data_IF_575953983688
#
_entry.id   IF_575953983688
#
_cell.length_a   1.000
_cell.length_b   1.000
_cell.length_c   1.000
_cell.angle_alpha   90.00
_cell.angle_beta   90.00
_cell.angle_gamma   90.00
#
_symmetry.space_group_name_H-M   'P 1'
#
loop_
_entity.id
_entity.type
_entity.pdbx_description
1 polymer ?
#
# COMPACT_ATOMS: atom_id res chain seq x y z
N UNK A 1 -11.46 -19.11 23.37
CA UNK A 1 -11.71 -19.37 22.06
C UNK A 1 -10.95 -19.09 21.18
N UNK A 2 -10.96 -19.61 20.04
CA UNK A 2 -10.11 -19.63 18.87
C UNK A 2 -11.38 -18.65 17.64
N UNK A 3 -12.52 -18.34 17.71
CA UNK A 3 -13.19 -17.24 17.24
C UNK A 3 -13.01 -16.22 17.68
N UNK A 4 -13.06 -16.37 19.22
CA UNK A 4 -13.20 -14.69 20.22
C UNK A 4 -11.17 -13.77 19.89
N UNK A 5 -10.36 -15.11 19.30
CA UNK A 5 -8.96 -14.69 18.79
C UNK A 5 -9.35 -14.01 17.62
N UNK A 6 -9.38 -14.74 16.78
CA UNK A 6 -10.10 -13.88 15.56
C UNK A 6 -10.67 -12.63 15.45
N UNK A 7 -11.66 -12.22 16.23
CA UNK A 7 -12.32 -11.09 16.48
C UNK A 7 -11.70 -10.40 16.90
N UNK A 8 -10.97 -10.46 18.22
CA UNK A 8 -10.08 -9.72 18.75
C UNK A 8 -8.72 -8.94 18.17
N UNK A 9 -8.61 -9.85 16.71
CA UNK A 9 -7.23 -9.37 16.04
C UNK A 9 -8.07 -8.54 14.98
N UNK A 10 -9.03 -8.84 14.36
CA UNK A 10 -9.70 -7.89 13.62
C UNK A 10 -10.13 -6.71 13.87
N UNK A 11 -10.56 -6.70 15.57
CA UNK A 11 -10.66 -5.58 16.26
C UNK A 11 -9.53 -4.41 16.32
N UNK A 12 -8.41 -5.27 16.29
CA UNK A 12 -6.99 -4.58 16.70
C UNK A 12 -6.48 -3.76 15.32
N UNK A 13 -7.07 -4.83 14.47
CA UNK A 13 -6.52 -4.01 13.10
C UNK A 13 -7.30 -3.04 12.81
N UNK A 14 -8.68 -3.28 12.49
CA UNK A 14 -9.80 -1.65 12.50
C UNK A 14 -9.31 -0.53 13.65
N UNK A 15 -8.97 -0.67 14.54
CA UNK A 15 -8.86 0.21 15.64
C UNK A 15 -7.66 1.34 15.22
N UNK A 16 -6.38 0.26 15.07
CA UNK A 16 -5.18 0.81 14.20
C UNK A 16 -4.98 1.41 12.70
N UNK A 17 -6.32 0.84 11.91
CA UNK A 17 -6.32 1.46 10.72
C UNK A 17 -6.92 2.83 11.27
N UNK A 18 -8.08 3.05 11.86
CA UNK A 18 -9.04 4.00 11.90
C UNK A 18 -8.18 4.96 12.39
N UNK A 19 -7.09 4.64 13.29
CA UNK A 19 -6.42 5.78 13.68
C UNK A 19 -5.13 6.17 13.00
N UNK A 20 -4.86 5.50 12.09
CA UNK A 20 -3.75 5.92 11.11
C UNK A 20 -4.59 6.98 10.18
N UNK A 21 -5.94 6.31 9.13
CA UNK A 21 -6.11 7.06 8.03
C UNK A 21 -7.21 7.77 8.54
N UNK A 22 -8.33 7.92 9.56
CA UNK A 22 -9.43 8.42 10.11
C UNK A 22 -10.64 7.94 9.80
N UNK A 23 -11.09 7.08 9.05
CA UNK A 23 -11.62 6.31 8.67
C UNK A 23 -12.34 4.77 8.88
N UNK A 24 -12.98 4.94 10.56
CA UNK A 24 -13.54 4.07 10.98
C UNK A 24 -14.17 3.31 10.46
N UNK A 25 -15.53 3.37 9.42
CA UNK A 25 -15.92 2.73 8.87
C UNK A 25 -15.57 1.65 7.89
N UNK A 26 -14.44 2.46 7.21
CA UNK A 26 -13.77 1.71 6.08
C UNK A 26 -12.87 0.64 6.46
N UNK A 27 -12.10 1.09 7.62
CA UNK A 27 -11.07 0.27 8.43
C UNK A 27 -11.28 -0.99 9.00
N UNK A 28 -13.03 -1.16 9.71
CA UNK A 28 -14.09 -1.76 10.07
C UNK A 28 -14.14 -2.98 9.04
N UNK A 29 -14.60 -2.80 7.93
CA UNK A 29 -14.55 -3.38 6.86
C UNK A 29 -13.10 -4.28 6.09
N UNK A 30 -12.18 -3.57 6.58
CA UNK A 30 -11.32 -3.86 5.66
C UNK A 30 -10.92 -4.69 6.47
N UNK A 31 -10.96 -4.79 7.70
CA UNK A 31 -9.78 -6.18 8.87
C UNK A 31 -10.68 -7.14 8.57
N UNK A 32 -11.80 -6.82 8.55
CA UNK A 32 -13.19 -8.32 8.41
C UNK A 32 -12.58 -9.26 7.10
N UNK A 33 -12.28 -8.49 5.95
CA UNK A 33 -12.10 -8.76 4.08
C UNK A 33 -10.58 -9.33 4.98
N UNK A 34 -9.89 -8.83 5.03
CA UNK A 34 -8.19 -9.14 4.75
C UNK A 34 -7.87 -10.27 5.78
N UNK A 35 -8.70 -10.53 6.70
CA UNK A 35 -8.25 -11.93 7.67
C UNK A 35 -9.19 -12.80 7.53
N UNK A 36 -10.56 -12.95 6.91
CA UNK A 36 -11.15 -14.00 6.26
C UNK A 36 -11.37 -13.43 4.51
N UNK A 37 -10.09 -13.64 3.52
CA UNK A 37 -10.31 -13.33 2.56
C UNK A 37 -11.29 -14.68 1.60
N UNK A 38 -12.95 -13.67 1.16
CA UNK A 38 -13.60 -14.25 0.77
C UNK A 38 -14.99 -15.00 1.35
N UNK A 39 -14.66 -14.52 2.39
CA UNK A 39 -15.67 -14.80 3.62
C UNK A 39 -15.68 -13.93 4.33
N UNK A 40 -16.72 -13.07 4.28
CA UNK A 40 -17.15 -12.10 5.38
C UNK A 40 -17.71 -12.49 6.70
N UNK A 41 -16.80 -12.45 7.79
CA UNK A 41 -17.26 -12.37 9.63
C UNK A 41 -17.97 -11.32 9.82
N UNK A 42 -19.87 -11.79 9.39
CA UNK A 42 -20.25 -10.54 10.47
C UNK A 42 -20.11 -10.58 11.72
N UNK A 43 -20.74 -11.39 12.23
CA UNK A 43 -20.26 -11.29 13.72
C UNK A 43 -18.97 -10.27 14.19
N UNK A 44 -18.05 -9.99 13.90
CA UNK A 44 -17.13 -9.27 13.71
C UNK A 44 -17.31 -7.96 13.24
N UNK A 45 -18.40 -7.33 12.81
CA UNK A 45 -19.01 -6.12 12.10
C UNK A 45 -18.95 -5.14 13.14
N UNK A 46 -19.54 -5.25 14.13
CA UNK A 46 -20.12 -4.77 15.48
C UNK A 46 -18.99 -4.23 16.55
N UNK A 47 -18.07 -5.03 16.70
CA UNK A 47 -16.87 -4.82 17.82
C UNK A 47 -15.87 -4.11 16.74
N UNK A 48 -16.00 -4.79 15.74
CA UNK A 48 -14.78 -3.67 14.36
C UNK A 48 -15.00 -2.77 14.75
N UNK A 49 -16.52 -2.13 14.31
CA UNK A 49 -16.91 -0.53 14.30
C UNK A 49 -16.93 0.29 15.39
N UNK A 50 -16.76 -0.42 16.72
CA UNK A 50 -16.93 0.18 17.73
C UNK A 50 -15.74 0.41 17.92
N UNK A 51 -14.65 -0.62 18.12
CA UNK A 51 -12.91 -0.77 18.12
C UNK A 51 -12.54 0.81 17.26
N UNK A 52 -12.97 0.36 16.11
CA UNK A 52 -12.58 1.53 15.24
C UNK A 52 -13.44 3.73 15.11
N UNK A 53 -14.18 3.26 15.57
CA UNK A 53 -14.73 4.26 16.05
C UNK A 53 -14.31 4.96 17.04
N UNK A 54 -13.78 4.32 18.51
CA UNK A 54 -13.25 4.61 20.02
C UNK A 54 -11.90 4.88 19.28
N UNK A 55 -10.89 4.67 18.49
CA UNK A 55 -9.27 4.09 18.59
C UNK A 55 -9.28 6.12 17.90
N UNK A 56 -9.94 6.15 16.79
CA UNK A 56 -10.20 7.35 15.54
C UNK A 56 -10.36 8.15 16.49
N UNK A 57 -11.06 8.12 17.69
CA UNK A 57 -11.50 9.51 18.65
C UNK A 57 -10.84 9.79 19.01
N UNK A 58 -9.86 8.70 20.17
CA UNK A 58 -8.70 8.69 20.93
C UNK A 58 -7.72 9.38 20.40
N UNK A 59 -7.30 8.89 18.87
CA UNK A 59 -6.00 9.32 18.18
C UNK A 59 -6.47 11.16 17.92
N UNK A 60 -7.52 11.23 17.66
CA UNK A 60 -8.08 12.93 17.65
C UNK A 60 -8.05 13.51 18.83
N UNK A 61 -7.74 13.11 20.25
CA UNK A 61 -8.27 13.53 20.91
C UNK A 61 -6.70 13.90 21.83
N UNK A 62 -5.25 13.35 21.18
CA UNK A 62 -3.93 13.89 21.23
C UNK A 62 -3.75 14.09 19.98
N UNK A 63 -4.62 15.27 19.31
CA UNK A 63 -4.28 16.09 18.26
C UNK A 63 -3.58 15.00 17.25
N UNK A 64 -3.25 13.59 16.83
CA UNK A 64 -2.84 13.10 15.88
C UNK A 64 -4.05 13.13 14.45
N UNK A 65 -3.47 13.85 13.66
CA UNK A 65 -3.71 14.17 12.42
C UNK A 65 -3.91 13.30 11.33
N UNK A 66 -4.77 12.38 11.20
CA UNK A 66 -4.95 10.91 9.92
C UNK A 66 -3.94 11.84 9.09
N UNK A 67 -3.50 10.61 7.88
CA UNK A 67 -3.11 9.97 7.04
C UNK A 67 -3.89 10.38 5.89
N UNK A 68 -4.40 11.84 5.48
CA UNK A 68 -5.17 11.99 4.58
C UNK A 68 -4.45 12.92 3.41
N UNK A 69 -4.53 12.20 2.21
CA UNK A 69 -4.53 13.09 0.80
C UNK A 69 -5.51 13.51 0.51
N UNK A 70 -5.21 14.98 -0.25
CA UNK A 70 -5.97 15.64 -0.97
C UNK A 70 -5.68 15.59 -2.54
N UNK A 71 -7.08 15.08 -2.97
CA UNK A 71 -7.05 14.84 -4.27
C UNK A 71 -7.61 16.32 -5.27
N UNK A 72 -6.46 16.49 -6.03
CA UNK A 72 -6.62 17.95 -6.55
C UNK A 72 -7.43 17.43 -7.68
N UNK A 73 -8.65 18.04 -8.67
CA UNK A 73 -9.33 17.58 -9.75
C UNK A 73 -9.28 16.63 -9.86
N UNK A 74 -10.82 16.60 -9.35
CA UNK A 74 -11.39 15.55 -9.70
C UNK A 74 -12.01 15.56 -11.12
N UNK A 75 -12.07 14.36 -11.99
CA UNK A 75 -12.51 14.61 -13.47
C UNK A 75 -13.91 14.47 -13.08
N UNK A 76 -14.50 15.20 -14.12
CA UNK A 76 -16.66 14.66 -14.34
C UNK A 76 -16.42 13.40 -14.49
N UNK A 77 -17.59 12.56 -13.72
CA UNK A 77 -17.45 11.03 -14.44
C UNK A 77 -18.52 11.34 -15.60
N UNK A 78 -17.82 11.24 -16.50
CA UNK A 78 -18.11 10.85 -18.25
C UNK A 78 -18.06 9.42 -18.50
N UNK A 79 -18.78 8.65 -19.58
CA UNK A 79 -18.51 7.24 -20.05
C UNK A 79 -17.59 6.80 -20.37
N UNK A 80 -16.68 8.23 -20.74
CA UNK A 80 -15.49 7.93 -21.27
C UNK A 80 -13.88 7.69 -20.69
N UNK A 81 -14.50 9.36 -18.93
CA UNK A 81 -13.45 8.56 -18.20
C UNK A 81 -13.58 7.58 -17.32
N UNK A 82 -15.41 7.25 -17.42
CA UNK A 82 -15.16 5.48 -16.64
C UNK A 82 -14.71 4.94 -16.86
N UNK A 83 -14.23 4.78 -19.09
CA UNK A 83 -13.27 3.36 -19.78
C UNK A 83 -12.37 3.74 -19.32
N UNK A 84 -11.89 5.14 -19.19
CA UNK A 84 -10.31 5.32 -18.71
C UNK A 84 -9.72 4.89 -17.40
N UNK A 85 -10.85 4.93 -16.78
CA UNK A 85 -10.53 4.44 -14.64
C UNK A 85 -10.44 3.00 -15.13
N UNK A 86 -11.34 2.77 -15.94
CA UNK A 86 -11.39 0.76 -15.53
C UNK A 86 -10.11 0.18 -16.36
N UNK A 87 -9.87 0.91 -17.44
CA UNK A 87 -8.47 0.55 -17.92
C UNK A 87 -7.33 0.99 -17.08
N UNK A 88 -7.03 1.85 -16.11
CA UNK A 88 -6.00 2.10 -15.24
C UNK A 88 -6.17 1.10 -14.22
N UNK A 89 -7.21 0.63 -13.63
CA UNK A 89 -7.92 -0.12 -12.68
C UNK A 89 -7.15 -1.82 -13.37
N UNK A 90 -7.79 -1.97 -14.54
CA UNK A 90 -7.16 -3.43 -15.02
C UNK A 90 -5.41 -3.20 -14.75
N UNK A 91 -5.09 -2.21 -15.37
CA UNK A 91 -3.27 -1.82 -15.17
C UNK A 91 -2.96 -1.90 -13.58
N UNK A 92 -3.60 -1.52 -13.22
CA UNK A 92 -2.87 -1.77 -11.40
C UNK A 92 -3.56 -3.01 -10.91
N UNK A 93 -4.20 -3.76 -11.39
CA UNK A 93 -4.44 -5.09 -11.21
C UNK A 93 -3.39 -6.21 -11.40
N UNK A 94 -2.54 -5.82 -12.97
CA UNK A 94 -1.54 -6.07 -13.29
C UNK A 94 -0.04 -6.20 -12.17
N UNK A 95 0.07 -4.86 -12.36
CA UNK A 95 1.22 -4.40 -10.95
C UNK A 95 0.99 -5.21 -9.73
N UNK A 96 -0.15 -5.37 -9.36
CA UNK A 96 -0.42 -6.16 -8.10
C UNK A 96 0.01 -8.03 -8.12
N UNK A 97 -0.33 -8.33 -9.14
CA UNK A 97 0.16 -9.40 -9.62
C UNK A 97 1.54 -9.80 -9.42
N UNK A 98 2.31 -8.90 -10.37
CA UNK A 98 3.72 -8.85 -10.38
C UNK A 98 4.38 -8.85 -8.96
N UNK A 99 4.13 -7.74 -8.01
CA UNK A 99 4.02 -7.62 -6.63
C UNK A 99 4.20 -8.96 -5.78
N UNK A 100 2.99 -9.32 -5.91
CA UNK A 100 2.97 -10.61 -5.36
C UNK A 100 3.77 -11.83 -5.74
N UNK A 101 4.20 -11.78 -7.11
CA UNK A 101 5.04 -12.62 -7.64
C UNK A 101 6.12 -12.39 -7.13
N UNK A 102 6.75 -11.35 -7.16
CA UNK A 102 8.05 -10.60 -6.75
C UNK A 102 8.02 -11.15 -5.19
N UNK A 103 7.18 -10.77 -4.47
CA UNK A 103 7.79 -11.24 -2.93
C UNK A 103 7.80 -12.50 -2.92
N UNK A 104 6.72 -13.38 -3.45
CA UNK A 104 7.37 -14.81 -3.74
C UNK A 104 8.87 -15.35 -4.06
N UNK A 105 8.74 -14.36 -5.10
CA UNK A 105 10.39 -14.96 -6.07
C UNK A 105 11.67 -14.44 -4.74
N UNK A 106 11.44 -13.59 -4.32
CA UNK A 106 12.25 -12.99 -3.45
C UNK A 106 12.95 -13.96 -2.17
N UNK A 107 11.45 -14.65 -1.81
CA UNK A 107 11.46 -15.35 -0.85
C UNK A 107 11.76 -16.75 -0.77
N UNK A 108 11.60 -16.99 -2.25
CA UNK A 108 12.41 -18.32 -2.37
C UNK A 108 13.76 -18.17 -3.12
N UNK A 109 14.45 -17.11 -3.59
CA UNK A 109 15.87 -16.71 -3.87
C UNK A 109 16.47 -16.65 -2.24
N UNK A 110 15.79 -16.21 -1.22
CA UNK A 110 16.18 -15.93 -0.29
C UNK A 110 16.77 -17.29 0.36
N UNK A 111 15.15 -18.28 0.41
CA UNK A 111 15.55 -19.97 1.03
C UNK A 111 16.39 -20.38 0.33
N UNK A 112 16.54 -20.67 -0.98
CA UNK A 112 18.02 -21.21 -1.57
C UNK A 112 19.21 -20.68 -1.37
N UNK A 113 19.57 -19.13 -1.73
CA UNK A 113 20.81 -19.07 -1.14
C UNK A 113 21.59 -18.40 -0.10
N UNK A 114 20.42 -18.09 1.28
CA UNK A 114 20.71 -17.78 2.12
C UNK A 114 19.67 -18.32 3.23
N UNK A 115 20.32 -19.44 3.80
CA UNK A 115 19.66 -20.27 4.94
C UNK A 115 19.59 -19.82 6.35
N UNK A 116 20.50 -19.07 6.47
CA UNK A 116 20.82 -18.66 8.29
C UNK A 116 20.00 -17.43 7.80
N UNK A 117 19.23 -16.85 8.53
CA UNK A 117 18.25 -15.36 8.85
C UNK A 117 19.29 -14.74 9.19
N UNK A 118 20.53 -14.08 9.36
CA UNK A 118 21.49 -13.38 9.97
C UNK A 118 21.87 -12.94 9.24
N UNK A 119 22.81 -13.86 7.93
CA UNK A 119 23.16 -13.65 6.72
C UNK A 119 22.37 -12.98 5.73
N UNK A 120 21.07 -13.11 5.80
CA UNK A 120 20.40 -13.32 4.88
C UNK A 120 19.99 -11.44 5.33
N UNK A 121 19.28 -10.93 6.50
CA UNK A 121 19.31 -9.55 6.84
C UNK A 121 20.68 -8.61 6.74
N UNK A 122 21.88 -9.33 6.62
CA UNK A 122 22.90 -8.47 6.47
C UNK A 122 23.38 -7.87 5.07
N UNK A 123 22.91 -9.51 4.13
CA UNK A 123 23.14 -9.68 2.59
C UNK A 123 22.44 -8.37 2.01
N UNK A 124 20.95 -8.51 2.68
CA UNK A 124 19.42 -7.61 2.06
C UNK A 124 19.89 -6.05 2.18
N UNK A 125 20.36 -5.62 3.52
CA UNK A 125 20.65 -4.96 4.43
C UNK A 125 22.06 -4.03 2.98
N UNK A 126 22.57 -4.70 2.82
CA UNK A 126 24.18 -4.59 2.23
C UNK A 126 23.93 -4.17 0.78
N UNK A 127 22.84 -4.68 0.12
CA UNK A 127 21.98 -4.33 -1.34
C UNK A 127 21.03 -2.83 -1.50
N UNK A 128 20.46 -3.29 -0.43
CA UNK A 128 19.53 -2.28 -0.51
C UNK A 128 20.41 -0.86 -0.18
N UNK A 129 21.50 -1.08 0.88
CA UNK A 129 22.33 0.13 1.00
C UNK A 129 23.17 0.80 -0.58
N UNK A 130 23.41 0.00 -1.66
CA UNK A 130 23.97 -0.50 -2.72
C UNK A 130 22.87 0.36 -3.57
N UNK A 131 21.64 -0.01 -3.69
CA UNK A 131 20.95 0.50 -4.25
C UNK A 131 20.14 2.14 -3.92
N UNK A 132 20.41 2.64 -2.69
CA UNK A 132 20.30 3.68 -2.39
C UNK A 132 20.98 4.71 -2.86
N UNK A 133 21.96 4.67 -2.52
CA UNK A 133 23.72 5.07 -2.87
C UNK A 133 23.74 5.48 -4.36
N UNK A 134 23.02 4.46 -5.23
CA UNK A 134 23.16 4.80 -6.15
C UNK A 134 22.35 5.53 -7.21
N UNK A 135 20.73 5.26 -6.62
CA UNK A 135 19.47 6.31 -6.92
C UNK A 135 19.77 7.42 -6.27
N UNK A 136 20.86 7.96 -5.56
CA UNK A 136 21.07 8.78 -4.80
C UNK A 136 20.08 9.77 -3.76
N UNK A 137 18.92 8.70 -3.48
CA UNK A 137 17.60 9.48 -3.14
C UNK A 137 17.38 8.36 -1.64
N UNK A 138 16.31 9.11 -0.88
CA UNK A 138 16.14 8.00 0.10
C UNK A 138 14.33 8.10 0.05
N UNK A 139 13.83 8.51 -0.84
CA UNK A 139 12.90 8.48 -0.95
C UNK A 139 11.97 7.27 -1.37
N UNK A 140 12.23 6.49 -1.47
CA UNK A 140 12.21 5.04 -1.57
C UNK A 140 12.10 4.00 -0.16
N UNK A 141 12.69 4.37 0.83
CA UNK A 141 12.49 3.71 2.15
C UNK A 141 11.82 4.16 2.65
N UNK A 142 11.25 3.62 4.23
CA UNK A 142 9.89 3.67 5.06
C UNK A 142 8.88 3.44 3.97
N UNK A 143 7.84 4.25 4.61
CA UNK A 143 6.58 4.10 3.79
C UNK A 143 6.18 4.41 2.50
N UNK A 144 6.74 5.68 2.28
CA UNK A 144 7.14 6.12 0.74
C UNK A 144 5.47 7.13 1.03
N UNK A 145 5.27 8.11 2.13
CA UNK A 145 4.20 8.69 2.14
C UNK A 145 4.50 10.54 0.90
N UNK A 146 6.18 10.75 1.32
CA UNK A 146 6.64 11.48 0.51
C UNK A 146 6.13 11.18 -1.09
N UNK A 147 6.22 10.27 -1.54
CA UNK A 147 5.64 9.68 -3.05
C UNK A 147 4.66 10.00 -3.28
N UNK A 148 3.44 8.96 -2.19
CA UNK A 148 1.74 9.32 -2.51
C UNK A 148 2.36 10.30 -2.51
N UNK A 149 2.05 11.83 -1.81
CA UNK A 149 1.70 12.87 -1.80
C UNK A 149 2.31 13.93 -3.11
N UNK A 150 3.19 13.57 -3.36
CA UNK A 150 3.85 13.86 -4.89
C UNK A 150 3.11 12.94 -5.94
N UNK A 151 2.41 11.94 -6.06
CA UNK A 151 1.64 11.21 -6.91
C UNK A 151 0.60 11.94 -6.98
N UNK A 152 -0.73 12.14 -5.79
CA UNK A 152 -1.56 12.57 -5.55
C UNK A 152 -1.92 13.69 -5.56
N UNK A 153 -1.27 14.59 -5.02
CA UNK A 153 -1.46 15.87 -4.61
C UNK A 153 -1.18 17.25 -5.74
N UNK A 154 0.44 16.88 -6.21
CA UNK A 154 0.88 17.23 -6.98
C UNK A 154 1.18 16.66 -8.38
N UNK A 155 0.04 15.79 -8.50
CA UNK A 155 0.24 15.03 -9.95
C UNK A 155 1.36 14.58 -10.78
N UNK A 156 2.59 14.31 -9.75
CA UNK A 156 3.81 14.36 -10.31
C UNK A 156 4.72 12.77 -9.94
N UNK A 157 4.72 12.19 -10.92
CA UNK A 157 5.65 10.75 -10.21
C UNK A 157 7.17 10.76 -11.72
N UNK A 158 7.57 10.07 -11.01
CA UNK A 158 9.15 9.95 -12.08
C UNK A 158 8.53 8.78 -12.47
N UNK A 159 9.08 8.05 -13.35
CA UNK A 159 8.89 7.02 -14.53
C UNK A 159 8.79 5.73 -13.69
N UNK A 160 10.32 5.84 -12.75
CA UNK A 160 10.31 4.40 -12.40
C UNK A 160 10.05 4.30 -10.79
N UNK A 161 9.55 5.08 -10.12
CA UNK A 161 9.01 5.06 -8.64
C UNK A 161 8.28 3.84 -8.17
N UNK A 162 7.23 3.72 -8.82
CA UNK A 162 6.77 2.11 -8.60
C UNK A 162 7.73 1.07 -8.96
N UNK A 163 8.53 1.23 -9.67
CA UNK A 163 9.41 0.10 -9.90
C UNK A 163 10.70 -0.49 -8.83
N UNK A 164 11.30 0.73 -8.19
CA UNK A 164 11.93 0.78 -7.38
C UNK A 164 11.13 0.31 -5.71
N UNK A 165 10.39 1.19 -5.83
CA UNK A 165 9.44 0.75 -4.89
C UNK A 165 9.18 -0.38 -4.23
N UNK A 166 8.81 -1.29 -5.38
CA UNK A 166 8.77 -2.62 -5.13
C UNK A 166 9.62 -3.18 -4.96
N UNK A 167 10.72 -3.30 -6.06
CA UNK A 167 11.54 -3.93 -5.62
C UNK A 167 12.46 -3.74 -4.24
N UNK A 168 12.57 -2.52 -3.76
CA UNK A 168 13.26 -2.39 -3.03
C UNK A 168 12.14 -2.99 -0.95
N UNK A 169 11.14 -2.60 -1.53
CA UNK A 169 9.89 -3.38 -0.38
C UNK A 169 9.94 -4.98 -0.20
N UNK A 170 10.20 -5.46 -1.30
CA UNK A 170 10.02 -7.05 -1.82
C UNK A 170 11.34 -7.58 -1.08
N UNK A 171 12.65 -6.94 -1.36
CA UNK A 171 13.93 -7.30 -0.66
C UNK A 171 14.06 -7.13 0.94
N UNK A 172 13.44 -5.80 1.12
CA UNK A 172 13.18 -5.78 2.68
C UNK A 172 12.13 -6.62 3.95
N UNK A 173 11.12 -6.53 2.97
CA UNK A 173 10.37 -8.13 3.42
C UNK A 173 10.16 -9.33 3.80
N UNK A 174 11.11 -9.38 2.85
CA UNK A 174 11.19 -11.18 2.52
C UNK A 174 13.09 -11.25 3.15
N UNK A 175 13.37 -10.27 3.56
CA UNK A 175 15.28 -10.47 4.39
C UNK A 175 14.64 -11.04 5.54
N UNK A 176 13.78 -10.29 6.28
CA UNK A 176 13.22 -10.85 7.50
C UNK A 176 12.95 -9.75 8.58
N UNK A 177 12.94 -8.62 8.02
CA UNK A 177 12.35 -7.23 8.04
C UNK A 177 11.04 -6.77 8.84
N UNK A 178 10.99 -6.43 9.77
CA UNK A 178 9.37 -6.64 10.48
C UNK A 178 9.04 -5.05 9.83
N UNK A 179 8.18 -5.25 9.09
CA UNK A 179 7.35 -4.47 8.48
C UNK A 179 5.87 -4.42 8.26
N UNK A 180 5.11 -3.76 7.59
CA UNK A 180 3.50 -4.02 6.94
C UNK A 180 3.98 -4.02 4.98
N UNK A 181 3.08 -4.86 4.54
CA UNK A 181 3.31 -4.50 3.04
C UNK A 181 2.22 -4.00 2.86
N UNK A 182 1.26 -3.10 3.45
CA UNK A 182 -0.08 -2.18 2.97
C UNK A 182 0.49 -0.42 2.57
N UNK A 183 0.85 -0.03 3.23
CA UNK A 183 1.22 1.04 3.12
C UNK A 183 2.06 1.50 1.65
N UNK A 184 3.57 0.36 2.24
CA UNK A 184 4.16 0.37 0.47
C UNK A 184 3.66 0.01 -0.66
N UNK A 185 2.26 -0.84 -0.67
CA UNK A 185 1.71 -1.03 -1.73
C UNK A 185 0.70 -0.02 -2.42
N UNK A 186 0.40 1.11 -1.38
CA UNK A 186 -0.51 2.00 -1.23
C UNK A 186 0.43 2.88 -2.68
N UNK A 187 2.21 3.40 -1.90
CA UNK A 187 2.54 4.18 -2.92
C UNK A 187 2.78 3.38 -4.47
N UNK A 188 3.01 2.18 -4.33
CA UNK A 188 3.56 1.60 -5.53
C UNK A 188 2.19 2.05 -6.63
N UNK A 189 0.86 1.92 -5.96
CA UNK A 189 -0.43 1.95 -6.50
C UNK A 189 -0.57 3.64 -6.87
N UNK A 190 -0.52 4.43 -6.21
CA UNK A 190 -0.49 6.16 -6.13
C UNK A 190 0.31 6.02 -7.34
N UNK A 191 2.16 5.76 -7.07
CA UNK A 191 2.74 6.39 -8.17
C UNK A 191 2.64 5.63 -9.47
N UNK A 192 2.07 4.42 -9.62
CA UNK A 192 1.71 3.69 -11.16
C UNK A 192 0.95 4.34 -11.45
N UNK A 193 -0.55 4.53 -11.17
CA UNK A 193 -1.72 5.37 -11.40
C UNK A 193 -1.22 6.47 -12.04
N UNK A 194 -1.03 7.34 -11.17
CA UNK A 194 -0.57 9.15 -11.63
C UNK A 194 0.54 8.76 -13.03
N UNK A 195 1.35 7.85 -13.33
CA UNK A 195 1.82 7.76 -14.48
C UNK A 195 1.14 7.19 -15.53
N UNK A 196 0.43 6.36 -15.59
CA UNK A 196 -0.78 5.92 -16.03
C UNK A 196 -1.71 6.74 -16.39
N UNK A 197 -2.22 7.51 -15.13
CA UNK A 197 -3.25 8.74 -15.57
C UNK A 197 -2.40 9.88 -16.70
N UNK A 198 -1.39 9.91 -16.93
CA UNK A 198 -0.14 10.93 -17.56
C UNK A 198 -0.62 10.68 -18.93
N UNK A 199 -0.41 8.64 -18.96
CA UNK A 199 0.07 8.33 -20.44
C UNK A 199 -1.35 8.27 -20.94
N UNK A 200 -2.39 7.94 -20.61
CA UNK A 200 -4.07 8.15 -21.01
C UNK A 200 -4.37 9.22 -21.15
N UNK A 201 -3.97 10.56 -21.14
CA UNK A 201 -3.97 11.47 -21.11
C UNK A 201 -3.75 12.04 -22.46
N UNK A 202 -2.38 11.44 -22.20
CA UNK A 202 -1.26 12.08 -23.39
C UNK A 202 -1.47 11.21 -24.81
N UNK A 203 -2.28 10.16 -25.03
CA UNK A 203 -2.76 9.14 -25.83
C UNK A 203 -4.03 9.91 -26.58
N UNK A 204 -4.61 10.93 -25.67
CA UNK A 204 -6.04 11.43 -25.93
C UNK A 204 -5.47 12.99 -26.71
N UNK A 205 -4.77 13.41 -25.94
CA UNK A 205 -4.58 14.59 -26.45
C UNK A 205 -3.58 15.19 -27.78
N UNK A 206 -3.38 14.01 -28.35
CA UNK A 206 -2.83 13.93 -29.98
C UNK A 206 -3.44 13.73 -30.94
N UNK A 207 -5.09 13.50 -30.75
CA UNK A 207 -5.77 13.58 -31.69
C UNK A 207 -6.87 15.30 -31.65
N UNK A 208 -6.40 16.13 -31.35
CA UNK A 208 -7.21 17.49 -31.16
C UNK A 208 -6.41 18.69 -32.09
#
# INVERSE_FOLDING_TARGET
>A
DEEDRHVMVMCGMSAAFAAVFGTPMAAAVFSMEVISVGIMYYAALLPCVISSLIAAKFAAGFDINPESFHVVNIPELTIETGLKMVLVAVACAAISIIFCMALQGVSKLYAKFLKNPYIRIIAASAIIIVITLFLRTSDYMGAGNNLIELAVENGQARPLDFFWKLVLTTLTMRAGFRGGEIVPSFCIGATFGCIMGHLICLLYTSDA
#
